data_IF_480871626871
#
_entry.id   IF_480871626871
#
_cell.length_a   1.000
_cell.length_b   1.000
_cell.length_c   1.000
_cell.angle_alpha   90.00
_cell.angle_beta   90.00
_cell.angle_gamma   90.00
#
_symmetry.space_group_name_H-M   'P 1'
#
loop_
_entity.id
_entity.type
_entity.pdbx_description
1 polymer ?
#
# COMPACT_ATOMS: atom_id res chain seq x y z
N UNK A 1 1.17 -14.18 -12.23
CA UNK A 1 2.13 -12.82 -12.46
C UNK A 1 1.98 -12.82 -13.81
N UNK A 2 0.93 -13.35 -14.42
CA UNK A 2 0.99 -12.97 -15.91
C UNK A 2 -0.14 -12.39 -16.28
N UNK A 3 -0.92 -11.42 -15.71
CA UNK A 3 -2.14 -10.56 -16.64
C UNK A 3 -1.70 -9.28 -16.57
N UNK A 4 -0.74 -9.55 -15.94
CA UNK A 4 -0.29 -7.15 -16.04
C UNK A 4 0.93 -7.16 -17.30
N UNK A 5 1.42 -8.17 -17.88
CA UNK A 5 2.10 -7.98 -19.29
C UNK A 5 1.51 -6.82 -20.66
N UNK A 6 0.21 -6.73 -20.21
CA UNK A 6 -0.28 -5.97 -21.39
C UNK A 6 -0.04 -5.05 -20.97
N UNK A 7 -0.03 -3.95 -20.20
CA UNK A 7 0.06 -2.76 -19.45
C UNK A 7 1.09 -1.90 -18.88
N UNK A 8 1.44 -0.84 -19.15
CA UNK A 8 2.89 -0.50 -19.13
C UNK A 8 2.87 0.22 -17.53
N UNK A 9 2.24 0.13 -17.06
CA UNK A 9 1.71 0.82 -15.45
C UNK A 9 2.67 -0.38 -14.56
N UNK A 10 3.07 0.35 -13.81
CA UNK A 10 3.89 -0.32 -12.54
C UNK A 10 2.52 -0.65 -11.51
N UNK A 11 2.07 -1.84 -11.75
CA UNK A 11 1.16 -2.20 -10.65
C UNK A 11 1.38 -2.36 -9.60
N UNK A 12 1.24 -2.99 -8.16
CA UNK A 12 1.28 -2.84 -6.91
C UNK A 12 0.39 -3.56 -6.50
N UNK A 13 0.55 -4.81 -5.33
CA UNK A 13 -0.26 -5.33 -5.10
C UNK A 13 0.86 -5.47 -3.31
N UNK A 14 -0.19 -5.44 -2.62
CA UNK A 14 0.66 -6.39 -1.10
C UNK A 14 1.11 -7.32 -0.67
N UNK A 15 2.19 -7.56 -0.12
CA UNK A 15 2.42 -8.86 0.28
C UNK A 15 1.27 -9.85 0.88
N UNK A 16 0.68 -11.28 0.09
CA UNK A 16 0.08 -11.83 0.64
C UNK A 16 -1.88 -11.50 0.14
N UNK A 17 -1.79 -9.85 -0.63
CA UNK A 17 -2.77 -9.89 -1.21
C UNK A 17 -3.01 -10.66 -2.65
N UNK A 18 -4.38 -11.48 -2.86
CA UNK A 18 -4.59 -11.95 -3.92
C UNK A 18 -5.13 -10.76 -5.21
N UNK A 19 -4.50 -11.07 -6.40
CA UNK A 19 -5.43 -9.92 -7.41
C UNK A 19 -6.84 -10.01 -7.57
N UNK A 20 -7.47 -8.65 -8.07
CA UNK A 20 -8.33 -8.62 -7.74
C UNK A 20 -8.75 -7.73 -9.20
N UNK A 21 -9.92 -8.04 -10.08
CA UNK A 21 -10.56 -7.79 -11.10
C UNK A 21 -12.27 -7.74 -11.34
N UNK A 22 -12.67 -6.78 -12.27
CA UNK A 22 -14.09 -6.97 -12.52
C UNK A 22 -14.51 -8.34 -13.30
N UNK A 23 -13.14 -8.80 -14.15
CA UNK A 23 -13.51 -9.84 -15.19
C UNK A 23 -12.84 -11.08 -14.36
N UNK A 24 -13.42 -12.20 -15.27
CA UNK A 24 -12.60 -13.59 -14.95
C UNK A 24 -11.40 -13.43 -14.71
N UNK A 25 -10.29 -14.58 -14.23
CA UNK A 25 -9.40 -14.77 -14.56
C UNK A 25 -9.03 -15.78 -16.02
N UNK A 26 -8.55 -15.45 -17.02
CA UNK A 26 -8.52 -16.30 -17.99
C UNK A 26 -9.24 -15.40 -19.31
N UNK A 27 -10.34 -14.41 -19.26
CA UNK A 27 -11.04 -13.40 -19.48
C UNK A 27 -10.01 -12.33 -20.46
N UNK A 28 -10.40 -11.52 -21.59
CA UNK A 28 -9.68 -10.94 -22.36
C UNK A 28 -10.62 -9.37 -21.65
N UNK A 29 -9.35 -8.80 -21.07
CA UNK A 29 -10.04 -7.52 -19.64
C UNK A 29 -10.45 -6.69 -21.19
N UNK A 30 -9.72 -6.69 -22.44
CA UNK A 30 -10.23 -5.44 -23.03
C UNK A 30 -11.57 -5.74 -23.63
N UNK A 31 -12.50 -6.64 -23.50
CA UNK A 31 -14.03 -7.62 -24.35
C UNK A 31 -14.76 -7.78 -22.72
N UNK A 32 -14.36 -8.04 -21.89
CA UNK A 32 -15.09 -8.28 -20.47
C UNK A 32 -14.83 -7.48 -19.40
N UNK A 33 -15.85 -6.36 -19.94
CA UNK A 33 -15.66 -4.91 -18.98
C UNK A 33 -17.03 -4.55 -18.47
N UNK A 34 -17.00 -4.29 -16.65
CA UNK A 34 -18.61 -3.48 -16.61
C UNK A 34 -18.97 -2.38 -17.39
N UNK A 35 -20.26 -2.82 -17.78
CA UNK A 35 -21.03 -2.01 -18.52
C UNK A 35 -21.28 -0.83 -17.82
N UNK A 36 -21.13 0.08 -19.13
CA UNK A 36 -21.60 1.96 -18.38
C UNK A 36 -22.67 2.20 -17.28
N UNK A 37 -22.30 2.59 -15.99
CA UNK A 37 -23.44 2.57 -15.02
C UNK A 37 -23.98 1.31 -14.18
N UNK A 38 -22.98 -0.01 -14.84
CA UNK A 38 -22.51 -1.31 -13.59
C UNK A 38 -22.00 -0.72 -12.52
N UNK A 39 -21.85 -1.69 -11.69
CA UNK A 39 -21.16 -1.54 -10.34
C UNK A 39 -20.40 -3.05 -10.33
N UNK A 40 -19.14 -2.57 -9.36
CA UNK A 40 -18.26 -3.68 -9.24
C UNK A 40 -18.09 -3.55 -7.28
N UNK A 41 -18.10 -4.56 -6.93
CA UNK A 41 -17.50 -4.78 -5.35
C UNK A 41 -16.68 -5.15 -5.00
N UNK A 42 -15.67 -4.83 -4.09
CA UNK A 42 -14.45 -6.20 -3.46
C UNK A 42 -14.27 -5.72 -2.25
N UNK A 43 -14.04 -6.24 -1.76
CA UNK A 43 -13.57 -6.26 -0.07
C UNK A 43 -12.09 -6.65 0.23
N UNK A 44 -11.59 -5.54 0.28
CA UNK A 44 -9.89 -5.94 0.78
C UNK A 44 -9.83 -6.45 1.87
N UNK A 45 -8.79 -7.74 2.23
CA UNK A 45 -8.25 -8.06 3.61
C UNK A 45 -6.92 -7.72 4.14
N UNK A 46 -5.93 -7.19 2.89
CA UNK A 46 -4.48 -7.08 3.59
C UNK A 46 -4.40 -6.47 3.39
N UNK A 47 -3.67 -4.77 4.52
CA UNK A 47 -3.02 -4.17 4.80
C UNK A 47 -1.93 -3.77 4.08
N UNK A 48 -2.25 -2.59 3.51
CA UNK A 48 -1.44 -1.89 2.10
C UNK A 48 -1.60 -1.62 1.17
N UNK A 49 -0.77 -1.06 0.16
CA UNK A 49 -0.68 -0.06 -0.99
C UNK A 49 -1.11 -1.13 -2.43
N UNK A 50 -2.54 -0.72 -3.00
CA UNK A 50 -2.85 -1.20 -4.25
C UNK A 50 -3.04 0.02 -4.96
N UNK A 51 -2.77 -0.67 -6.56
CA UNK A 51 -2.91 -0.13 -7.75
C UNK A 51 -3.76 -0.19 -8.25
N UNK A 52 -4.84 0.69 -8.47
CA UNK A 52 -6.10 0.73 -9.05
C UNK A 52 -6.07 0.90 -10.51
N UNK A 53 -6.58 0.10 -11.34
CA UNK A 53 -6.57 0.76 -13.15
C UNK A 53 -7.49 -0.14 -13.90
N UNK A 54 -8.20 1.10 -14.43
CA UNK A 54 -8.71 0.75 -15.73
C UNK A 54 -8.67 0.90 -16.65
N UNK A 55 -8.62 -0.69 -17.38
CA UNK A 55 -7.68 -0.98 -17.90
C UNK A 55 -7.99 0.10 -20.00
N UNK A 56 -9.49 -0.03 -19.85
CA UNK A 56 -9.56 0.52 -21.65
C UNK A 56 -8.93 2.47 -21.29
N UNK A 57 -8.86 3.04 -19.76
CA UNK A 57 -8.91 4.36 -19.72
C UNK A 57 -7.28 4.61 -19.63
N UNK A 58 -6.73 3.79 -19.53
CA UNK A 58 -5.18 4.02 -18.51
C UNK A 58 -3.97 4.47 -19.10
N UNK A 59 -4.32 4.54 -20.82
CA UNK A 59 -3.59 5.28 -21.44
C UNK A 59 -3.76 7.22 -20.82
N UNK A 60 -5.27 6.90 -20.77
CA UNK A 60 -5.74 8.65 -20.50
C UNK A 60 -5.43 8.89 -18.75
N UNK A 61 -4.76 8.28 -18.43
CA UNK A 61 -4.44 8.13 -17.06
C UNK A 61 -5.27 7.67 -15.63
N UNK A 62 -6.78 6.73 -16.11
CA UNK A 62 -7.19 6.12 -15.21
C UNK A 62 -6.74 5.28 -14.57
N UNK A 63 -5.54 5.62 -13.27
CA UNK A 63 -4.99 4.82 -12.86
C UNK A 63 -5.20 5.34 -11.26
N UNK A 64 -4.88 4.77 -10.30
CA UNK A 64 -5.02 5.50 -8.90
C UNK A 64 -4.54 4.50 -7.65
N UNK A 65 -3.85 5.26 -6.67
CA UNK A 65 -3.53 4.43 -5.21
C UNK A 65 -4.64 4.26 -4.29
N UNK A 66 -4.73 2.93 -3.99
CA UNK A 66 -5.58 2.27 -2.43
C UNK A 66 -4.89 2.56 -1.81
N UNK A 67 -5.06 2.93 -0.44
CA UNK A 67 -3.90 2.65 1.10
C UNK A 67 -5.09 2.14 1.87
N UNK A 68 -4.97 0.58 1.83
CA UNK A 68 -5.87 0.16 2.94
C UNK A 68 -5.35 0.06 4.30
N UNK A 69 -5.77 0.43 5.40
CA UNK A 69 -5.10 0.44 6.68
C UNK A 69 -6.35 0.16 7.71
N UNK A 70 -5.69 -0.82 8.59
CA UNK A 70 -6.67 -1.32 9.70
C UNK A 70 -7.21 -0.46 10.26
N UNK A 71 -8.42 -0.71 10.84
CA UNK A 71 -9.89 0.38 11.38
C UNK A 71 -8.79 0.80 12.68
N UNK A 72 -8.85 -0.42 13.51
CA UNK A 72 -7.74 -0.35 14.81
C UNK A 72 -7.20 0.95 14.71
N UNK A 73 -6.00 1.52 13.54
CA UNK A 73 -5.27 2.71 13.02
C UNK A 73 -6.37 3.60 13.63
N UNK A 74 -7.22 3.89 12.82
CA UNK A 74 -8.19 5.23 13.28
C UNK A 74 -8.72 5.24 14.61
N UNK A 75 -9.23 4.34 15.41
CA UNK A 75 -9.51 4.50 16.48
C UNK A 75 -8.60 4.94 17.47
N UNK A 76 -7.06 4.15 17.01
CA UNK A 76 -5.92 4.94 18.27
C UNK A 76 -6.03 6.57 17.81
N UNK A 77 -5.90 6.98 15.77
CA UNK A 77 -5.91 8.30 16.29
C UNK A 77 -6.94 9.29 17.04
N UNK A 78 -8.54 8.65 16.90
CA UNK A 78 -8.99 9.41 17.38
C UNK A 78 -8.96 9.47 18.98
N UNK A 79 -8.80 8.21 19.24
CA UNK A 79 -8.23 8.36 20.79
C UNK A 79 -6.97 9.10 21.39
N UNK A 80 -6.21 9.21 20.47
CA UNK A 80 -5.22 10.42 20.93
C UNK A 80 -5.58 11.41 20.76
N UNK A 81 -6.39 11.50 19.37
CA UNK A 81 -7.02 13.41 19.52
C UNK A 81 -8.01 13.66 20.67
N UNK A 82 -8.47 12.99 21.22
CA UNK A 82 -9.52 13.38 23.01
C UNK A 82 -8.71 12.72 23.74
N UNK A 83 -7.44 12.25 24.45
CA UNK A 83 -6.85 11.91 24.94
C UNK A 83 -5.49 13.00 25.09
N UNK A 84 -4.79 13.29 24.34
CA UNK A 84 -4.05 14.07 24.08
C UNK A 84 -4.33 15.38 23.66
N UNK A 85 -5.56 15.63 23.65
CA UNK A 85 -6.27 17.26 23.61
C UNK A 85 -6.25 18.26 22.11
N UNK A 86 -6.75 17.56 21.28
CA UNK A 86 -6.97 18.77 20.24
C UNK A 86 -8.00 19.53 21.03
N UNK A 87 -7.65 20.60 21.65
CA UNK A 87 -8.55 21.64 22.31
C UNK A 87 -8.47 23.18 21.85
N UNK A 88 -7.83 22.84 20.18
CA UNK A 88 -7.81 23.68 19.26
C UNK A 88 -7.68 23.55 17.90
N UNK A 89 -9.09 23.06 17.74
CA UNK A 89 -9.67 23.13 15.98
C UNK A 89 -8.65 24.46 15.34
N UNK A 90 -7.49 24.13 15.12
CA UNK A 90 -7.00 25.37 13.88
C UNK A 90 -5.47 25.99 13.65
N UNK A 91 -4.80 24.85 14.87
CA UNK A 91 -3.30 24.95 14.09
C UNK A 91 -2.64 23.68 13.59
N UNK A 92 -2.50 23.89 12.42
CA UNK A 92 -1.61 22.67 11.04
C UNK A 92 0.07 22.35 11.88
N UNK A 93 0.03 22.71 12.80
CA UNK A 93 1.28 22.06 13.73
C UNK A 93 1.08 20.81 14.56
N UNK A 94 0.09 20.40 14.49
CA UNK A 94 -0.25 19.26 15.58
C UNK A 94 -0.32 17.72 14.46
N UNK A 95 -0.63 17.86 13.24
CA UNK A 95 -0.45 16.36 12.31
C UNK A 95 1.17 16.74 12.06
N UNK A 96 1.83 17.60 11.87
CA UNK A 96 3.34 17.87 11.08
C UNK A 96 3.81 17.23 12.40
N UNK A 97 3.96 17.19 13.97
CA UNK A 97 4.65 16.48 14.49
C UNK A 97 3.98 15.16 15.14
N UNK A 98 2.52 14.87 14.75
CA UNK A 98 2.30 13.18 14.97
C UNK A 98 3.00 12.52 13.77
N UNK A 99 2.43 13.07 12.09
CA UNK A 99 3.14 12.51 10.86
C UNK A 99 4.84 12.65 11.08
N UNK A 100 5.19 13.57 11.69
CA UNK A 100 6.81 13.53 11.88
C UNK A 100 7.27 12.56 12.99
N UNK A 101 6.92 12.15 13.82
CA UNK A 101 6.97 11.21 15.04
C UNK A 101 6.97 9.82 14.22
N UNK A 102 5.57 9.55 13.99
CA UNK A 102 5.43 8.32 13.26
C UNK A 102 6.49 8.28 11.79
N UNK A 103 6.92 8.84 11.01
CA UNK A 103 8.10 8.87 10.16
C UNK A 103 9.41 8.57 11.17
N UNK A 104 9.97 9.12 12.05
CA UNK A 104 11.05 9.35 12.82
C UNK A 104 10.79 7.97 13.21
N UNK A 105 10.00 6.71 13.68
CA UNK A 105 9.94 6.14 14.54
C UNK A 105 9.96 4.94 13.22
N UNK A 106 9.14 4.92 11.89
CA UNK A 106 9.56 4.00 10.95
C UNK A 106 10.79 4.26 10.28
N UNK A 107 11.51 5.33 10.26
CA UNK A 107 13.37 5.33 10.16
C UNK A 107 13.56 4.92 10.78
N UNK A 108 13.51 4.91 11.89
CA UNK A 108 14.63 3.95 13.17
C UNK A 108 14.01 2.89 12.87
N UNK A 109 13.45 2.27 13.57
CA UNK A 109 13.13 0.62 12.87
C UNK A 109 13.11 0.23 12.11
N UNK A 110 13.12 0.98 10.55
CA UNK A 110 14.00 0.56 9.07
C UNK A 110 15.88 0.51 9.07
N UNK A 111 16.12 1.17 10.29
CA UNK A 111 17.53 1.67 10.17
C UNK A 111 18.13 0.44 11.47
N UNK A 112 17.14 0.17 12.13
CA UNK A 112 17.40 -1.13 13.01
C UNK A 112 17.33 -2.16 13.08
N UNK A 113 17.13 -2.44 11.56
CA UNK A 113 17.36 -3.50 10.53
C UNK A 113 18.53 -4.16 10.31
N UNK A 114 19.61 -3.21 10.04
CA UNK A 114 21.31 -3.66 9.13
C UNK A 114 21.07 -5.21 9.94
N UNK A 115 20.97 -5.39 8.81
CA UNK A 115 21.69 -7.08 9.01
C UNK A 115 22.87 -6.90 9.55
N UNK A 116 23.36 -7.43 11.17
CA UNK A 116 24.49 -7.56 10.97
C UNK A 116 25.73 -8.17 9.52
N UNK A 117 26.28 -7.64 9.06
CA UNK A 117 26.74 -8.11 8.06
C UNK A 117 27.61 -9.07 8.21
N UNK A 118 27.36 -10.19 8.09
CA UNK A 118 27.58 -11.72 8.83
C UNK A 118 28.98 -11.73 8.65
N UNK A 119 29.74 -11.68 9.92
CA UNK A 119 31.50 -11.82 9.65
C UNK A 119 31.42 -12.72 8.72
N UNK A 120 32.24 -12.35 7.59
CA UNK A 120 32.80 -13.74 6.25
C UNK A 120 33.69 -14.10 6.70
N UNK A 121 33.15 -15.43 6.75
CA UNK A 121 34.81 -16.45 7.77
C UNK A 121 35.82 -16.45 6.41
N UNK A 122 37.25 -16.28 7.39
CA UNK A 122 38.38 -16.01 6.64
C UNK A 122 38.78 -17.42 5.69
N UNK A 123 39.42 -16.50 5.12
CA UNK A 123 39.82 -17.55 3.49
C UNK A 123 40.62 -18.74 4.45
N UNK A 124 39.89 -19.75 3.87
CA UNK A 124 40.89 -21.33 4.81
C UNK A 124 42.11 -21.38 3.93
N UNK A 125 43.07 -21.08 5.13
CA UNK A 125 44.57 -21.22 4.82
C UNK A 125 45.07 -22.53 5.02
N UNK A 126 44.64 -23.48 4.16
CA UNK A 126 45.49 -24.82 4.15
C UNK A 126 45.42 -26.27 3.62
N UNK A 127 46.66 -25.64 2.59
CA UNK A 127 47.06 -26.93 1.84
C UNK A 127 46.30 -27.21 0.50
#
# INVERSE_FOLDING_TARGET
>A
MTACLAYRAPVSLPDGAEPFASYSPGDDPDVTLVERGGTYEHTFEVAGEYTYVCIPHADSGMMGTLLIVPVIMWIWHYVALTIFGSTRIGTIIDYAVIAAAFLAIGYLLRTGSEPTRGAEPAPDSTA
#
